data_IF_846221053671
#
_entry.id   IF_846221053671
#
_cell.length_a   1.000
_cell.length_b   1.000
_cell.length_c   1.000
_cell.angle_alpha   90.00
_cell.angle_beta   90.00
_cell.angle_gamma   90.00
#
_symmetry.space_group_name_H-M   'P 1'
#
loop_
_entity.id
_entity.type
_entity.pdbx_description
1 polymer ?
#
# COMPACT_ATOMS: atom_id res chain seq x y z
N UNK A 1 30.94 -31.43 -31.44
CA UNK A 1 29.45 -30.96 -30.51
C UNK A 1 28.70 -30.45 -31.27
N UNK A 2 27.52 -31.13 -31.18
CA UNK A 2 26.34 -30.56 -31.70
C UNK A 2 25.65 -29.43 -31.63
N UNK A 3 25.02 -28.26 -32.22
CA UNK A 3 24.32 -27.27 -31.54
C UNK A 3 23.06 -27.22 -30.60
N UNK A 4 22.52 -28.47 -30.85
CA UNK A 4 21.51 -29.22 -30.57
C UNK A 4 21.46 -29.82 -29.50
N UNK A 5 22.92 -30.45 -28.35
CA UNK A 5 23.37 -30.42 -27.26
C UNK A 5 23.92 -29.53 -26.82
N UNK A 6 24.07 -28.36 -27.24
CA UNK A 6 24.89 -27.18 -26.19
C UNK A 6 23.57 -26.64 -26.26
N UNK A 7 22.50 -26.44 -26.82
CA UNK A 7 21.02 -25.94 -26.71
C UNK A 7 19.97 -26.72 -25.14
N UNK A 8 20.44 -28.29 -25.70
CA UNK A 8 19.49 -29.08 -24.62
C UNK A 8 20.28 -28.92 -23.48
N UNK A 9 21.26 -28.12 -23.27
CA UNK A 9 22.20 -28.64 -22.18
C UNK A 9 21.95 -27.03 -21.03
N UNK A 10 21.83 -26.30 -21.79
CA UNK A 10 21.53 -24.42 -21.42
C UNK A 10 20.43 -24.50 -21.05
N UNK A 11 18.95 -25.25 -21.51
CA UNK A 11 18.24 -25.34 -21.11
C UNK A 11 17.75 -25.73 -20.03
N UNK A 12 18.25 -27.20 -19.97
CA UNK A 12 17.67 -28.24 -19.24
C UNK A 12 19.03 -27.24 -17.71
N UNK A 13 19.86 -26.72 -17.86
CA UNK A 13 20.59 -26.04 -16.91
C UNK A 13 19.73 -24.73 -16.51
N UNK A 14 19.05 -23.93 -17.23
CA UNK A 14 18.28 -23.01 -16.92
C UNK A 14 16.95 -23.24 -15.63
N UNK A 15 16.55 -24.46 -16.26
CA UNK A 15 15.26 -25.54 -15.97
C UNK A 15 15.44 -25.47 -14.22
N UNK A 16 16.84 -26.25 -14.42
CA UNK A 16 17.63 -26.85 -12.98
C UNK A 16 17.79 -25.67 -12.11
N UNK A 17 18.22 -24.50 -12.65
CA UNK A 17 18.51 -23.53 -11.67
C UNK A 17 17.03 -22.95 -11.11
N UNK A 18 15.82 -22.82 -12.27
CA UNK A 18 14.57 -22.26 -11.84
C UNK A 18 14.16 -23.15 -10.67
N UNK A 19 14.60 -24.49 -10.95
CA UNK A 19 14.40 -25.52 -9.58
C UNK A 19 14.56 -24.97 -8.14
N UNK A 20 15.54 -24.29 -8.55
CA UNK A 20 16.46 -24.50 -6.68
C UNK A 20 16.31 -22.66 -6.38
N UNK A 21 15.73 -21.98 -7.01
CA UNK A 21 15.37 -20.86 -6.81
C UNK A 21 14.05 -20.44 -6.24
N UNK A 22 13.99 -19.63 -5.09
CA UNK A 22 13.09 -18.65 -4.69
C UNK A 22 11.70 -17.58 -5.19
N UNK A 23 11.88 -18.32 -6.44
CA UNK A 23 10.97 -17.55 -7.19
C UNK A 23 9.44 -17.08 -7.04
N UNK A 24 9.03 -15.77 -6.64
CA UNK A 24 7.35 -15.34 -6.14
C UNK A 24 7.47 -14.48 -6.57
N UNK A 25 5.82 -14.66 -6.95
CA UNK A 25 5.20 -13.60 -7.64
C UNK A 25 3.93 -12.97 -6.57
N UNK A 26 3.88 -11.09 -6.40
CA UNK A 26 3.59 -10.87 -5.58
C UNK A 26 2.97 -9.88 -6.65
N UNK A 27 1.21 -9.30 -5.46
CA UNK A 27 0.34 -8.45 -6.16
C UNK A 27 0.41 -7.36 -5.55
N UNK A 28 0.98 -6.01 -5.69
CA UNK A 28 0.62 -4.98 -4.35
C UNK A 28 -0.77 -4.51 -5.01
N UNK A 29 -2.19 -4.47 -4.37
CA UNK A 29 -3.10 -3.92 -4.47
C UNK A 29 -3.38 -3.12 -3.59
N UNK A 30 -3.40 -1.57 -3.90
CA UNK A 30 -4.01 -0.52 -2.89
C UNK A 30 -5.30 -1.12 -2.01
N UNK A 31 -5.19 -0.88 -0.67
CA UNK A 31 -6.40 -0.67 0.04
C UNK A 31 -7.37 0.03 -0.02
N UNK A 32 -7.99 0.23 0.47
CA UNK A 32 -8.83 1.39 1.62
C UNK A 32 -9.08 1.17 2.75
N UNK A 33 -8.93 2.20 3.39
CA UNK A 33 -8.44 2.11 4.83
C UNK A 33 -9.19 3.32 5.65
N UNK A 34 -11.15 2.62 5.88
CA UNK A 34 -12.13 3.73 6.06
C UNK A 34 -11.73 3.15 8.09
N UNK A 35 -11.40 4.68 8.24
CA UNK A 35 -11.21 4.41 9.88
C UNK A 35 -12.88 5.48 10.44
N UNK A 36 -12.96 4.72 11.20
CA UNK A 36 -14.47 5.76 11.91
C UNK A 36 -13.59 6.55 12.87
N UNK A 37 -12.64 6.75 13.11
CA UNK A 37 -11.67 8.16 13.90
C UNK A 37 -13.11 9.22 14.21
N UNK A 38 -13.09 9.64 14.71
CA UNK A 38 -13.25 11.53 15.21
C UNK A 38 -12.08 12.08 15.58
N UNK A 39 -10.77 11.95 15.22
CA UNK A 39 -9.82 12.75 14.65
C UNK A 39 -9.25 12.67 13.74
N UNK A 40 -8.47 13.88 13.22
CA UNK A 40 -7.09 13.56 12.32
C UNK A 40 -5.89 14.28 12.50
N UNK A 41 -4.87 14.26 12.09
CA UNK A 41 -3.29 14.60 12.94
C UNK A 41 -3.03 15.82 11.98
N UNK A 42 -1.92 16.15 12.21
CA UNK A 42 -1.29 17.60 11.68
C UNK A 42 -1.12 17.48 10.07
N UNK A 43 -0.34 15.85 10.13
CA UNK A 43 0.19 15.15 8.69
C UNK A 43 -0.94 14.87 7.67
N UNK A 44 -1.28 15.53 6.79
CA UNK A 44 -2.42 15.05 5.78
C UNK A 44 -1.98 13.91 4.90
N UNK A 45 -2.54 12.74 5.42
CA UNK A 45 -2.79 11.43 4.78
C UNK A 45 -1.59 10.62 5.45
N UNK A 46 -1.50 10.53 6.91
CA UNK A 46 -0.98 9.85 7.87
C UNK A 46 -1.97 9.13 8.66
N UNK A 47 -2.13 8.10 8.90
CA UNK A 47 -2.64 7.25 10.19
C UNK A 47 -1.37 7.13 11.16
N UNK A 48 -1.11 7.90 11.97
CA UNK A 48 -0.36 7.57 13.47
C UNK A 48 -1.39 7.13 14.18
N UNK A 49 -0.76 5.95 14.77
CA UNK A 49 -1.27 5.39 15.74
C UNK A 49 -1.92 6.23 17.10
N UNK A 50 -2.75 6.70 17.59
CA UNK A 50 -3.20 7.60 18.30
C UNK A 50 -2.44 6.68 19.91
N UNK A 51 -1.50 7.64 20.40
CA UNK A 51 -1.22 7.32 21.28
C UNK A 51 -0.78 8.44 22.59
N UNK A 52 -2.35 9.40 21.86
CA UNK A 52 -2.82 9.96 23.27
C UNK A 52 -1.91 11.49 23.56
N UNK A 53 -0.45 11.67 22.66
CA UNK A 53 0.43 12.42 22.50
C UNK A 53 0.35 13.84 21.74
N UNK A 54 -0.37 13.26 20.25
CA UNK A 54 -0.55 14.40 20.07
C UNK A 54 -1.60 14.58 19.86
N UNK A 55 -1.75 16.30 19.46
CA UNK A 55 -3.19 17.11 19.50
C UNK A 55 -4.01 15.95 18.28
N UNK A 56 -5.05 16.17 18.84
CA UNK A 56 -6.44 14.82 17.77
C UNK A 56 -7.20 16.70 17.56
N UNK A 57 -7.45 16.64 16.13
CA UNK A 57 -8.31 17.63 15.48
C UNK A 57 -9.90 17.48 15.04
N UNK A 58 -10.66 17.81 15.31
CA UNK A 58 -12.22 17.26 15.23
C UNK A 58 -12.52 18.77 13.93
N UNK A 59 -12.60 19.87 14.10
CA UNK A 59 -13.44 20.94 13.26
C UNK A 59 -13.37 21.07 12.30
N UNK A 60 -13.86 21.52 11.03
CA UNK A 60 -13.33 22.06 10.40
C UNK A 60 -12.89 23.36 9.93
N UNK A 61 -12.87 23.86 10.97
CA UNK A 61 -11.96 25.23 11.00
C UNK A 61 -10.10 24.58 11.45
N UNK A 62 -10.42 23.48 12.04
CA UNK A 62 -8.76 23.07 12.21
C UNK A 62 -8.46 22.23 10.78
N UNK A 63 -9.10 21.56 10.50
CA UNK A 63 -8.74 21.04 8.99
C UNK A 63 -8.45 22.34 7.87
N UNK A 64 -9.32 23.19 7.79
CA UNK A 64 -8.94 24.37 7.07
C UNK A 64 -7.60 25.07 7.43
N UNK A 65 -7.64 25.38 8.82
CA UNK A 65 -6.25 26.03 9.81
C UNK A 65 -5.02 25.05 9.09
N UNK A 66 -4.87 23.94 8.90
CA UNK A 66 -3.99 22.91 8.93
C UNK A 66 -3.41 22.42 7.74
N UNK A 67 -4.52 21.94 6.85
CA UNK A 67 -4.43 21.67 5.59
C UNK A 67 -5.01 22.63 4.69
N UNK A 68 -5.44 23.73 4.92
CA UNK A 68 -5.74 24.68 4.01
C UNK A 68 -7.21 24.04 3.33
N UNK A 69 -7.61 24.80 2.16
CA UNK A 69 -9.00 24.83 1.41
C UNK A 69 -8.65 22.93 1.01
N UNK A 70 -9.76 22.20 0.57
CA UNK A 70 -10.02 20.89 0.40
C UNK A 70 -10.17 21.23 -1.50
N UNK A 71 -9.55 19.99 -1.75
CA UNK A 71 -9.55 19.86 -2.97
C UNK A 71 -11.17 19.74 -3.93
N UNK A 72 -11.91 19.06 -3.91
CA UNK A 72 -13.31 18.98 -3.54
C UNK A 72 -14.08 18.78 -2.32
N UNK A 73 -14.91 19.52 -2.41
CA UNK A 73 -16.01 19.37 -1.23
C UNK A 73 -17.41 18.52 -1.78
N UNK A 74 -18.16 17.96 -1.40
CA UNK A 74 -19.27 17.08 -1.65
C UNK A 74 -20.32 17.05 -0.47
N UNK A 75 -21.54 17.32 -0.23
CA UNK A 75 -22.41 16.61 0.19
C UNK A 75 -23.10 15.76 0.37
N UNK A 76 -22.84 14.53 0.98
CA UNK A 76 -23.12 13.35 0.93
C UNK A 76 -24.21 12.77 1.99
N UNK A 77 -24.72 11.82 2.19
CA UNK A 77 -26.33 11.84 3.28
C UNK A 77 -26.28 13.14 4.61
N UNK A 78 -26.38 14.41 3.79
CA UNK A 78 -26.06 15.09 4.70
C UNK A 78 -25.06 15.90 5.46
N UNK A 79 -24.14 14.97 5.50
CA UNK A 79 -22.88 15.17 6.07
C UNK A 79 -21.99 16.27 4.82
N UNK A 80 -21.46 16.92 5.04
CA UNK A 80 -19.91 17.27 4.21
C UNK A 80 -18.76 17.01 4.00
N UNK A 81 -18.19 15.99 2.64
CA UNK A 81 -17.21 15.69 2.43
C UNK A 81 -16.32 15.98 1.91
N UNK A 82 -15.23 16.25 2.19
CA UNK A 82 -13.93 17.05 2.23
C UNK A 82 -12.83 16.22 1.61
N UNK A 83 -12.02 16.17 0.10
CA UNK A 83 -11.11 15.74 -0.39
C UNK A 83 -10.11 16.07 -0.11
N UNK A 84 -9.01 15.75 -0.27
CA UNK A 84 -7.57 16.10 -0.35
C UNK A 84 -6.87 15.45 -0.67
N UNK A 85 -5.71 15.95 -2.06
CA UNK A 85 -4.86 15.70 -2.35
C UNK A 85 -3.99 15.73 -2.00
N UNK A 86 -3.27 14.45 -1.45
CA UNK A 86 -1.86 14.34 -0.59
C UNK A 86 -0.59 14.11 -2.29
N UNK A 87 0.69 14.66 -1.73
CA UNK A 87 1.63 14.77 -2.66
C UNK A 87 2.30 13.30 -3.15
N UNK A 88 1.77 12.23 -1.96
CA UNK A 88 2.74 10.55 -2.27
C UNK A 88 1.66 9.98 -3.10
N UNK A 89 2.61 9.58 -4.03
CA UNK A 89 1.90 8.72 -5.09
C UNK A 89 1.70 7.28 -4.47
N UNK A 90 0.73 7.02 -4.90
CA UNK A 90 -0.07 5.44 -4.66
C UNK A 90 0.20 4.40 -5.83
N UNK A 91 1.39 3.92 -5.26
CA UNK A 91 2.00 2.34 -5.89
C UNK A 91 0.83 1.27 -6.19
N UNK A 92 0.99 0.57 -7.04
CA UNK A 92 0.44 -0.59 -7.64
C UNK A 92 1.42 -1.39 -8.42
N UNK A 93 2.02 -2.34 -8.48
CA UNK A 93 2.29 -3.54 -9.02
C UNK A 93 2.83 -5.14 -8.78
N UNK A 94 3.77 -5.28 -9.86
CA UNK A 94 4.03 -6.44 -9.60
C UNK A 94 5.48 -6.60 -9.00
N UNK A 95 5.65 -7.76 -8.01
CA UNK A 95 7.23 -7.47 -7.72
C UNK A 95 7.46 -9.30 -7.96
N UNK A 96 8.46 -9.29 -8.84
CA UNK A 96 8.78 -10.69 -8.88
C UNK A 96 10.13 -11.05 -8.21
N UNK A 97 10.26 -12.09 -7.33
CA UNK A 97 10.95 -12.32 -6.71
C UNK A 97 11.61 -13.47 -7.36
N UNK A 98 13.42 -13.74 -6.73
CA UNK A 98 14.33 -14.96 -7.41
C UNK A 98 15.24 -14.41 -6.94
N UNK A 99 16.96 -14.52 -8.23
CA UNK A 99 17.71 -14.52 -7.25
C UNK A 99 18.28 -12.77 -7.01
N UNK A 100 17.49 -12.04 -7.45
CA UNK A 100 17.06 -10.33 -7.52
C UNK A 100 16.10 -10.67 -7.89
N UNK A 101 15.58 -9.75 -6.00
CA UNK A 101 14.11 -8.95 -6.43
C UNK A 101 14.29 -7.51 -7.42
N UNK A 102 13.36 -7.85 -8.67
CA UNK A 102 13.18 -7.15 -9.14
C UNK A 102 11.89 -6.10 -9.17
N UNK A 103 11.41 -4.97 -8.05
CA UNK A 103 10.35 -4.59 -8.12
C UNK A 103 9.98 -3.80 -9.31
N UNK A 104 8.85 -4.12 -10.15
CA UNK A 104 8.00 -3.25 -11.00
C UNK A 104 6.92 -2.92 -9.98
N UNK A 105 7.11 -1.91 -9.70
CA UNK A 105 5.93 -0.89 -8.93
C UNK A 105 5.70 0.57 -10.04
N UNK A 106 4.39 0.47 -10.66
CA UNK A 106 4.08 1.34 -11.05
C UNK A 106 3.61 2.63 -10.13
N UNK A 107 3.49 3.96 -10.22
CA UNK A 107 2.85 4.84 -9.53
C UNK A 107 1.05 4.39 -10.84
N UNK A 108 -0.03 4.43 -9.60
CA UNK A 108 -1.29 3.98 -9.61
C UNK A 108 -2.08 5.01 -9.84
N UNK A 109 -1.66 5.71 -9.07
CA UNK A 109 -2.79 7.17 -8.39
C UNK A 109 -1.91 8.20 -7.94
N UNK A 110 -2.16 9.28 -6.59
CA UNK A 110 -2.03 9.75 -5.01
C UNK A 110 -3.00 9.35 -4.39
N UNK A 111 -2.35 8.99 -3.26
CA UNK A 111 -2.90 8.84 -2.08
C UNK A 111 -4.23 10.39 -1.98
N UNK A 112 -5.74 9.59 -1.22
CA UNK A 112 -6.40 10.81 -0.79
C UNK A 112 -6.55 10.79 0.38
N UNK A 113 -7.20 11.97 1.08
CA UNK A 113 -7.62 11.78 2.77
C UNK A 113 -8.96 12.44 2.29
N UNK A 114 -10.06 11.91 2.68
CA UNK A 114 -11.49 12.31 2.82
C UNK A 114 -11.76 12.18 4.46
N UNK A 115 -12.33 13.29 4.80
CA UNK A 115 -13.07 14.25 5.99
C UNK A 115 -14.43 14.24 6.22
N UNK A 116 -15.25 13.63 6.67
CA UNK A 116 -16.79 13.51 6.51
C UNK A 116 -17.23 14.67 7.83
N UNK A 117 -17.76 16.06 8.26
CA UNK A 117 -17.90 16.08 8.94
C UNK A 117 -19.67 16.41 8.62
N UNK A 118 -20.28 15.97 10.13
CA UNK A 118 -21.31 16.77 10.43
C UNK A 118 -21.59 18.01 11.69
N UNK A 119 -22.39 18.91 11.08
CA UNK A 119 -22.06 19.94 12.01
C UNK A 119 -20.89 20.69 12.36
N UNK A 120 -20.43 20.43 11.11
CA UNK A 120 -18.62 21.27 11.45
C UNK A 120 -17.96 20.54 12.28
N UNK A 121 -17.88 18.77 12.63
CA UNK A 121 -17.28 18.10 13.49
C UNK A 121 -17.17 16.90 12.64
N UNK A 122 -16.00 15.84 13.08
CA UNK A 122 -15.70 15.19 11.84
C UNK A 122 -16.53 14.03 12.92
N UNK A 123 -16.81 13.06 11.97
CA UNK A 123 -17.35 11.94 12.12
C UNK A 123 -16.52 11.16 11.23
N UNK A 124 -15.95 11.23 10.13
CA UNK A 124 -14.99 10.37 9.81
C UNK A 124 -14.03 10.55 8.90
N UNK A 125 -13.30 9.71 9.22
CA UNK A 125 -11.86 10.11 8.21
C UNK A 125 -11.59 8.51 7.23
N UNK A 126 -11.56 9.30 6.01
CA UNK A 126 -10.85 7.89 5.34
C UNK A 126 -9.29 8.48 4.58
N UNK A 127 -8.57 7.52 4.60
CA UNK A 127 -7.38 7.53 4.07
C UNK A 127 -7.53 6.71 2.85
N UNK A 128 -7.04 6.94 1.60
CA UNK A 128 -7.25 6.20 0.27
C UNK A 128 -5.56 5.88 0.54
N UNK A 129 -4.89 5.11 1.64
CA UNK A 129 -3.55 4.43 1.59
C UNK A 129 -3.58 3.06 0.82
N UNK A 130 -2.65 3.30 -0.71
CA UNK A 130 -2.52 1.82 -0.84
C UNK A 130 -1.43 1.11 -0.40
N UNK A 131 -2.18 0.28 0.73
CA UNK A 131 -1.77 -0.51 1.43
C UNK A 131 -1.45 -1.75 0.02
N UNK A 132 -0.54 -1.75 -0.03
CA UNK A 132 0.01 -3.43 -1.00
C UNK A 132 0.20 -4.45 -0.05
N UNK A 133 -1.28 -5.36 -0.37
CA UNK A 133 -0.79 -6.26 0.19
C UNK A 133 0.33 -7.44 -0.81
N UNK A 134 1.12 -8.23 0.05
CA UNK A 134 1.79 -9.12 -0.88
C UNK A 134 1.11 -10.34 -1.14
N UNK A 135 0.96 -11.32 -1.70
CA UNK A 135 0.46 -12.40 -2.24
C UNK A 135 1.65 -12.90 -2.76
N UNK A 136 2.55 -13.85 -2.61
CA UNK A 136 3.56 -14.55 -2.75
C UNK A 136 3.47 -15.77 -3.09
N UNK A 137 3.39 -16.64 -3.88
CA UNK A 137 3.51 -17.92 -4.30
C UNK A 137 4.63 -18.40 -3.94
N UNK A 138 5.44 -18.93 -3.21
CA UNK A 138 6.88 -19.51 -2.79
C UNK A 138 6.74 -21.15 -3.66
N UNK A 139 7.24 -21.28 -4.59
CA UNK A 139 7.40 -22.45 -4.90
C UNK A 139 8.97 -23.42 -4.26
N UNK A 140 8.65 -24.00 -3.03
CA UNK A 140 9.84 -24.51 -2.68
C UNK A 140 9.68 -26.23 -2.61
N UNK A 141 10.81 -26.95 -3.61
CA UNK A 141 10.59 -28.27 -3.85
C UNK A 141 10.80 -29.32 -2.51
N UNK A 142 10.95 -28.74 -1.50
CA UNK A 142 11.27 -29.64 -0.51
C UNK A 142 9.67 -29.91 0.80
N UNK A 143 8.82 -28.92 0.86
CA UNK A 143 7.81 -28.55 1.58
C UNK A 143 6.72 -28.22 0.50
N UNK A 144 5.95 -27.72 0.10
CA UNK A 144 5.12 -27.62 -0.48
C UNK A 144 4.67 -26.37 -1.14
N UNK A 145 3.89 -25.63 -1.83
CA UNK A 145 3.30 -24.39 -1.43
C UNK A 145 2.89 -23.74 -0.28
N UNK A 146 3.93 -22.52 -0.60
CA UNK A 146 3.36 -21.68 1.31
C UNK A 146 2.53 -20.32 0.68
N UNK A 147 1.93 -19.51 1.18
CA UNK A 147 1.26 -18.57 1.31
C UNK A 147 1.81 -17.90 2.49
N UNK A 148 2.60 -16.59 2.11
CA UNK A 148 3.00 -15.93 3.29
C UNK A 148 1.75 -14.15 2.28
N UNK A 149 1.53 -14.14 3.23
CA UNK A 149 0.35 -12.47 3.18
C UNK A 149 1.91 -11.80 4.06
N UNK A 150 2.60 -10.41 3.61
CA UNK A 150 2.98 -9.52 3.79
C UNK A 150 2.26 -8.03 4.15
N UNK A 151 2.28 -7.76 4.93
CA UNK A 151 1.52 -6.25 4.60
C UNK A 151 2.82 -5.08 4.51
N UNK A 152 2.30 -4.25 3.21
CA UNK A 152 3.73 -3.19 2.41
C UNK A 152 2.88 -1.81 3.08
N UNK A 153 3.50 -1.22 3.97
CA UNK A 153 3.10 -0.11 4.41
C UNK A 153 3.98 0.99 3.69
N UNK A 154 3.78 2.15 3.00
CA UNK A 154 4.38 2.49 2.19
C UNK A 154 4.68 3.78 3.39
N UNK A 155 4.06 4.55 4.32
CA UNK A 155 4.23 4.70 5.23
C UNK A 155 5.60 4.74 6.19
N UNK A 156 6.20 3.58 6.74
CA UNK A 156 7.07 3.01 6.83
C UNK A 156 8.41 2.72 5.62
N UNK A 157 9.02 3.15 4.98
CA UNK A 157 9.84 3.83 3.76
C UNK A 157 10.98 3.30 5.18
N UNK A 158 11.28 1.69 5.10
CA UNK A 158 12.47 0.87 5.96
C UNK A 158 11.98 -0.10 7.12
N UNK A 159 10.88 -0.59 6.94
CA UNK A 159 10.39 -1.21 7.84
C UNK A 159 9.98 -2.47 7.43
N UNK A 160 10.62 -3.63 7.71
CA UNK A 160 9.75 -4.54 7.00
C UNK A 160 8.81 -6.19 8.33
N UNK A 161 7.77 -5.50 8.66
CA UNK A 161 7.02 -6.11 9.81
C UNK A 161 7.10 -7.42 9.13
N UNK A 162 7.36 -8.56 10.06
CA UNK A 162 6.98 -9.73 9.93
C UNK A 162 6.05 -10.02 10.93
N UNK A 163 4.64 -10.52 10.29
CA UNK A 163 3.77 -11.25 11.35
C UNK A 163 3.54 -12.35 11.03
#
# INVERSE_FOLDING_TARGET
>A
MSLSALLARTLAAGLLLAQTGCVGLSLVVGSKQADNGTSFTKHRGQQTPFDGSQPSYTSQADALRLWGPPWRRQLRDGHECWTYKTLRPKWRGLEVWGILSVPVLLPAGRKKATLEFADGQLVRYTIDSGRGYFVGLFLNNSTGAWWRFFEYDPAYEGSWGTY
#
